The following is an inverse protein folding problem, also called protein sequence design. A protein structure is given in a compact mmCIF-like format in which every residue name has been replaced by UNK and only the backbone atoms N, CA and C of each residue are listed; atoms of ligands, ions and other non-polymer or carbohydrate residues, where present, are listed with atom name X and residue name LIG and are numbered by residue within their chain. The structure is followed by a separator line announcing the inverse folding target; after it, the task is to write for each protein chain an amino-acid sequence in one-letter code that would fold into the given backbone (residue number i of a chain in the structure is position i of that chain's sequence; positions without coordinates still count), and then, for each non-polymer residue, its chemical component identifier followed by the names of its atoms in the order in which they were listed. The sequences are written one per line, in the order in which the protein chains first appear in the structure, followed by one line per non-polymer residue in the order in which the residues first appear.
data_IF_741390343373
#
_entry.id   IF_741390343373
#
_cell.length_a   1.000
_cell.length_b   1.000
_cell.length_c   1.000
_cell.angle_alpha   90.00
_cell.angle_beta   90.00
_cell.angle_gamma   90.00
#
_symmetry.space_group_name_H-M   'P 1'
#
loop_
_entity.id
_entity.type
_entity.pdbx_description
1 polymer ?
#
# COMPACT_ATOMS: atom_id res chain seq x y z
N UNK A 1 5.02 -29.45 29.11
CA UNK A 1 4.89 -28.45 27.61
C UNK A 1 5.88 -27.24 28.13
N UNK A 2 6.62 -27.27 27.23
CA UNK A 2 7.35 -26.11 27.63
C UNK A 2 6.91 -24.77 26.11
N UNK A 3 6.74 -24.01 27.01
CA UNK A 3 5.89 -22.76 26.31
C UNK A 3 7.44 -21.54 26.05
N UNK A 4 7.56 -22.24 24.17
CA UNK A 4 8.37 -21.55 23.57
C UNK A 4 8.27 -19.91 23.58
N UNK A 5 8.90 -18.69 24.50
CA UNK A 5 8.80 -17.39 24.47
C UNK A 5 9.50 -17.05 22.98
N UNK A 6 8.73 -16.97 22.18
CA UNK A 6 9.58 -16.37 20.87
C UNK A 6 9.75 -15.23 20.79
N UNK A 7 10.94 -15.08 21.11
CA UNK A 7 11.45 -13.91 21.18
C UNK A 7 11.52 -12.76 19.92
N UNK A 8 10.25 -11.50 19.89
CA UNK A 8 10.28 -10.79 18.85
C UNK A 8 11.58 -10.34 18.00
N UNK A 9 11.67 -10.22 17.27
CA UNK A 9 12.61 -9.81 16.54
C UNK A 9 12.15 -8.30 16.01
N UNK A 10 13.76 -7.94 16.34
CA UNK A 10 13.56 -6.35 16.84
C UNK A 10 13.73 -5.45 15.70
N UNK A 11 14.10 -5.90 14.83
CA UNK A 11 14.75 -4.90 12.55
C UNK A 11 13.04 -4.75 12.28
N UNK A 12 12.03 -5.13 12.86
CA UNK A 12 11.04 -5.48 12.17
C UNK A 12 9.47 -5.94 12.64
N UNK A 13 8.47 -5.82 11.97
CA UNK A 13 7.01 -6.24 12.44
C UNK A 13 6.40 -7.36 12.28
N UNK A 14 6.05 -7.55 13.86
CA UNK A 14 5.57 -9.15 13.36
C UNK A 14 3.66 -9.59 13.57
N UNK A 15 3.51 -9.91 12.54
CA UNK A 15 2.35 -10.02 12.34
C UNK A 15 1.53 -11.44 12.64
N UNK A 16 0.34 -11.93 12.50
CA UNK A 16 -0.16 -13.37 12.81
C UNK A 16 0.54 -14.27 11.80
N UNK A 17 0.89 -14.03 10.96
CA UNK A 17 1.22 -14.92 9.66
C UNK A 17 2.47 -14.75 9.13
N UNK A 18 3.55 -13.57 9.10
CA UNK A 18 4.47 -13.47 8.28
C UNK A 18 5.08 -11.93 9.46
N UNK A 19 6.62 -11.78 9.24
CA UNK A 19 7.49 -10.90 9.78
C UNK A 19 8.04 -9.78 8.71
N UNK A 20 7.55 -9.11 8.74
CA UNK A 20 8.68 -8.18 7.89
C UNK A 20 9.42 -7.00 8.24
N UNK A 21 10.99 -7.68 7.82
CA UNK A 21 12.22 -6.63 8.22
C UNK A 21 11.62 -5.55 7.46
N UNK A 22 12.36 -4.07 8.14
CA UNK A 22 12.05 -2.74 7.44
C UNK A 22 13.59 -1.92 7.66
N UNK A 23 14.43 -2.27 7.89
CA UNK A 23 15.78 -1.56 8.74
C UNK A 23 16.12 -1.11 7.30
N UNK A 24 16.42 -1.60 5.80
CA UNK A 24 16.86 -1.34 5.18
C UNK A 24 16.09 -0.35 3.79
N UNK A 25 14.96 -0.02 4.41
CA UNK A 25 13.72 0.69 3.85
C UNK A 25 13.46 2.23 4.09
N UNK A 26 13.23 3.08 3.50
CA UNK A 26 13.29 4.66 3.55
C UNK A 26 12.03 4.48 4.52
N UNK A 27 10.82 3.90 4.06
CA UNK A 27 9.75 3.91 5.24
C UNK A 27 9.84 2.57 6.21
N UNK A 28 9.32 2.64 7.35
CA UNK A 28 8.62 1.65 8.08
C UNK A 28 7.84 1.33 7.69
N UNK A 29 6.96 -0.31 8.57
CA UNK A 29 5.72 -0.26 8.61
C UNK A 29 5.05 0.31 9.43
N UNK A 30 4.23 0.91 8.97
CA UNK A 30 3.40 1.93 9.42
C UNK A 30 1.72 2.11 9.31
N UNK A 31 1.19 2.51 9.53
CA UNK A 31 -0.63 2.35 10.41
C UNK A 31 -1.23 2.65 8.22
N UNK A 32 -0.59 3.46 7.60
CA UNK A 32 -1.29 3.38 6.54
C UNK A 32 -0.95 2.36 5.90
N UNK A 33 0.31 1.51 5.47
CA UNK A 33 0.28 0.62 4.62
C UNK A 33 -0.77 -0.69 5.49
N UNK A 34 -0.80 -0.62 6.70
CA UNK A 34 -1.71 -1.87 7.51
C UNK A 34 -2.82 -1.20 6.83
N UNK A 35 -3.25 -0.18 6.70
CA UNK A 35 -5.01 0.03 6.36
C UNK A 35 -5.08 -0.18 4.74
N UNK A 36 -4.28 0.31 3.86
CA UNK A 36 -4.34 0.33 2.74
C UNK A 36 -4.58 -1.57 2.53
N UNK A 37 -3.72 -2.02 2.77
CA UNK A 37 -3.19 -3.48 2.76
C UNK A 37 -4.54 -4.56 2.94
N UNK A 38 -5.22 -3.79 4.45
CA UNK A 38 -6.34 -4.69 4.67
C UNK A 38 -7.46 -4.79 4.07
N UNK A 39 -7.47 -3.05 3.80
CA UNK A 39 -8.89 -2.66 3.10
C UNK A 39 -9.20 -2.66 1.32
N UNK A 40 -7.93 -2.81 0.85
CA UNK A 40 -7.97 -2.98 -0.33
C UNK A 40 -9.15 -3.86 -1.38
N UNK A 41 -9.94 -3.49 -2.18
CA UNK A 41 -10.88 -4.70 -2.60
C UNK A 41 -10.26 -6.12 -3.33
N UNK A 42 -10.03 -6.92 -2.20
CA UNK A 42 -9.71 -8.68 -2.92
C UNK A 42 -10.97 -9.68 -3.84
N UNK A 43 -11.48 -9.21 -3.33
CA UNK A 43 -13.20 -10.38 -4.10
C UNK A 43 -12.34 -10.28 -5.77
N UNK A 44 -12.77 -11.50 -6.49
CA UNK A 44 -12.59 -11.93 -7.84
C UNK A 44 -11.09 -11.60 -8.36
N UNK A 45 -10.30 -10.86 -7.62
CA UNK A 45 -8.88 -10.47 -8.01
C UNK A 45 -7.98 -11.94 -8.92
N UNK A 46 -6.88 -11.93 -9.25
CA UNK A 46 -6.38 -12.78 -9.95
C UNK A 46 -4.81 -12.77 -9.92
N UNK A 47 -4.30 -11.39 -10.45
CA UNK A 47 -3.11 -10.82 -10.18
C UNK A 47 -3.04 -9.42 -10.08
N UNK A 48 -2.00 -9.00 -8.62
CA UNK A 48 -1.73 -7.25 -8.41
C UNK A 48 -0.70 -7.78 -8.24
N UNK A 49 -0.75 -5.84 -8.63
CA UNK A 49 0.92 -5.37 -8.59
C UNK A 49 0.80 -4.18 -7.57
N UNK A 50 2.11 -4.48 -6.62
CA UNK A 50 2.63 -3.14 -5.72
C UNK A 50 3.73 -2.33 -5.74
N UNK A 51 3.22 -1.24 -6.38
CA UNK A 51 4.18 -0.19 -6.81
C UNK A 51 4.85 0.71 -5.81
N UNK A 52 5.81 0.58 -5.80
CA UNK A 52 6.95 1.04 -4.70
C UNK A 52 6.66 -0.14 -3.50
N UNK A 53 6.92 -1.17 -3.81
CA UNK A 53 6.66 -1.99 -3.33
C UNK A 53 7.49 -2.13 -1.36
N UNK A 54 8.69 -1.24 -1.49
CA UNK A 54 9.62 -1.19 -0.27
C UNK A 54 9.83 -2.44 0.62
N UNK A 55 9.16 -2.82 1.89
CA UNK A 55 9.66 -3.87 2.33
C UNK A 55 8.82 -4.84 1.95
N UNK A 56 7.50 -5.08 1.18
CA UNK A 56 6.81 -6.01 0.29
C UNK A 56 5.44 -6.18 1.62
N UNK A 57 5.76 -5.16 2.16
CA UNK A 57 4.35 -4.72 3.14
C UNK A 57 3.04 -5.14 2.34
N UNK A 58 2.78 -4.82 1.38
CA UNK A 58 1.34 -4.59 0.56
C UNK A 58 1.40 -6.01 -0.23
N UNK A 59 2.21 -6.35 -0.55
CA UNK A 59 2.41 -7.57 -1.11
C UNK A 59 2.03 -8.88 -0.29
N UNK A 60 2.84 -8.80 0.91
CA UNK A 60 2.30 -9.99 1.69
C UNK A 60 1.03 -9.77 2.36
N UNK A 61 0.40 -8.79 2.75
CA UNK A 61 -1.03 -8.42 3.49
C UNK A 61 -1.80 -8.80 2.12
N UNK A 62 -1.93 -8.51 0.97
CA UNK A 62 -2.36 -9.13 -0.47
C UNK A 62 -2.46 -10.51 -0.40
N UNK A 63 -0.90 -10.95 -0.73
CA UNK A 63 -1.41 -12.78 -0.75
C UNK A 63 -1.85 -13.32 0.38
N UNK A 64 -2.10 -12.77 1.83
CA UNK A 64 -2.68 -13.32 2.96
C UNK A 64 -4.17 -13.11 3.05
N UNK A 65 -4.72 -12.40 1.87
CA UNK A 65 -5.98 -11.66 1.71
C UNK A 65 -6.93 -12.78 0.32
N UNK A 66 -5.91 -13.43 -0.34
CA UNK A 66 -5.94 -13.59 -1.75
C UNK A 66 -6.24 -15.43 -1.86
N UNK A 67 -6.48 -15.48 -2.65
CA UNK A 67 -6.32 -17.01 -2.57
C UNK A 67 -5.39 -17.88 -3.17
N UNK A 68 -4.89 -18.84 -3.04
CA UNK A 68 -3.14 -19.23 -3.45
C UNK A 68 -3.05 -19.39 -4.75
N UNK A 69 -4.10 -18.95 -6.09
CA UNK A 69 -4.11 -19.15 -7.34
C UNK A 69 -3.51 -17.33 -7.64
N UNK A 70 -4.00 -16.61 -6.55
CA UNK A 70 -3.41 -15.24 -7.18
C UNK A 70 -1.63 -15.11 -7.21
N UNK A 71 -1.71 -14.32 -8.40
CA UNK A 71 -0.35 -13.92 -8.23
C UNK A 71 0.22 -12.77 -8.19
N UNK A 72 1.04 -12.17 -7.03
CA UNK A 72 1.55 -10.78 -6.64
C UNK A 72 2.50 -10.30 -7.45
N UNK A 73 2.61 -9.31 -8.45
CA UNK A 73 4.28 -8.87 -8.75
C UNK A 73 4.67 -7.71 -7.72
N UNK A 74 5.47 -7.26 -7.58
CA UNK A 74 5.71 -6.09 -6.91
C UNK A 74 7.22 -5.74 -7.14
N UNK A 75 6.92 -4.42 -7.70
CA UNK A 75 8.14 -3.16 -8.23
C UNK A 75 8.73 -1.99 -7.12
N UNK A 76 10.00 -2.72 -7.13
CA UNK A 76 10.63 -1.36 -5.99
C UNK A 76 12.00 -1.10 -6.55
N UNK A 77 12.33 0.61 -6.78
CA UNK A 77 13.04 0.96 -7.71
C UNK A 77 14.60 0.88 -6.78
N UNK A 78 14.48 1.01 -5.66
CA UNK A 78 15.51 0.74 -4.50
C UNK A 78 16.26 -0.49 -4.44
N UNK A 79 17.32 -0.93 -4.65
CA UNK A 79 18.12 -2.18 -4.72
C UNK A 79 18.04 -2.80 -3.31
N UNK A 80 18.48 -1.85 -2.26
CA UNK A 80 18.70 -2.30 -0.92
C UNK A 80 17.17 -2.92 -0.17
N UNK A 81 15.95 -1.87 -0.59
CA UNK A 81 14.56 -2.19 -0.04
C UNK A 81 14.09 -3.34 -1.06
N UNK A 82 14.68 -3.67 -2.20
CA UNK A 82 13.88 -5.05 -3.15
C UNK A 82 14.63 -6.02 -2.80
N UNK A 83 15.18 -5.83 -2.19
CA UNK A 83 16.33 -7.07 -1.56
C UNK A 83 15.60 -7.56 -0.19
N UNK A 84 15.55 -6.56 0.45
CA UNK A 84 14.35 -6.69 1.82
C UNK A 84 13.28 -7.32 1.70
N UNK A 85 12.72 -6.73 0.36
CA UNK A 85 11.67 -7.05 0.41
C UNK A 85 11.18 -8.85 -0.24
N UNK A 86 12.48 -9.28 -1.20
CA UNK A 86 12.76 -10.84 -1.31
C UNK A 86 12.53 -11.56 -0.40
N UNK A 87 13.86 -10.85 0.55
CA UNK A 87 13.85 -12.05 2.06
C UNK A 87 12.97 -12.01 2.88
N UNK A 88 11.80 -10.94 3.33
CA UNK A 88 10.41 -11.15 3.50
C UNK A 88 9.65 -12.10 3.13
N UNK A 89 9.13 -11.69 1.71
CA UNK A 89 8.97 -12.86 0.72
C UNK A 89 9.09 -14.14 1.21
N UNK A 90 10.49 -14.50 1.23
CA UNK A 90 11.22 -16.03 0.95
C UNK A 90 10.92 -16.52 2.69
N UNK A 91 10.78 -15.73 3.31
CA UNK A 91 10.47 -15.85 4.89
C UNK A 91 9.18 -16.08 4.88
N UNK A 92 8.18 -16.13 3.99
CA UNK A 92 6.82 -16.37 4.22
C UNK A 92 6.02 -17.36 3.52
N UNK A 93 4.85 -17.94 4.12
CA UNK A 93 4.09 -18.62 3.48
C UNK A 93 3.60 -18.43 1.84
N UNK A 94 3.80 -17.38 1.42
CA UNK A 94 3.45 -17.13 0.08
C UNK A 94 4.65 -16.39 -1.30
N UNK A 95 5.94 -17.71 -0.80
CA UNK A 95 7.34 -17.64 -1.76
C UNK A 95 7.07 -17.24 -3.31
N UNK A 96 5.82 -18.65 -3.37
CA UNK A 96 5.57 -18.63 -4.73
C UNK A 96 4.71 -18.47 -5.86
N UNK A 97 3.70 -16.97 -4.55
CA UNK A 97 3.06 -16.34 -5.49
C UNK A 97 3.77 -15.22 -5.80
N UNK A 98 4.52 -14.30 -4.86
CA UNK A 98 5.17 -12.67 -4.98
C UNK A 98 6.64 -13.07 -5.78
N UNK A 99 6.79 -12.16 -6.77
CA UNK A 99 7.68 -11.86 -7.65
C UNK A 99 7.81 -10.29 -7.49
N UNK A 100 8.76 -10.14 -6.83
CA UNK A 100 9.22 -9.01 -6.16
C UNK A 100 10.52 -8.45 -7.07
N UNK A 101 10.55 -7.32 -8.22
CA UNK A 101 11.27 -6.82 -8.98
C UNK A 101 11.89 -5.46 -8.56
N UNK A 102 12.94 -5.83 -8.67
CA UNK A 102 14.15 -3.74 -8.91
C UNK A 102 14.26 -3.46 -10.12
N UNK A 103 13.12 -2.98 -9.82
CA UNK A 103 13.36 -1.94 -11.56
C UNK A 103 12.77 -0.44 -10.88
N UNK A 104 12.84 0.16 -12.21
CA UNK A 104 11.65 1.35 -12.53
C UNK A 104 10.58 1.04 -12.55
N UNK A 105 9.50 1.17 -12.33
CA UNK A 105 7.87 1.17 -12.55
C UNK A 105 7.87 1.39 -14.09
N UNK A 106 8.28 2.51 -14.73
CA UNK A 106 7.72 3.54 -15.69
C UNK A 106 8.45 2.65 -17.31
N UNK A 107 9.89 1.89 -16.82
CA UNK A 107 10.54 0.94 -17.57
C UNK A 107 9.51 -0.17 -17.60
N UNK A 108 9.06 -0.60 -16.52
CA UNK A 108 9.03 -2.18 -15.94
C UNK A 108 7.83 -2.56 -16.53
N UNK A 109 6.43 -1.64 -16.59
CA UNK A 109 5.15 -1.53 -17.25
C UNK A 109 5.29 -1.54 -18.91
N UNK A 110 6.28 -0.94 -19.65
CA UNK A 110 6.35 -1.38 -21.15
C UNK A 110 6.87 -2.54 -21.77
N UNK A 111 7.21 -3.13 -20.38
CA UNK A 111 7.73 -4.70 -21.13
C UNK A 111 6.58 -5.63 -20.76
N UNK A 112 5.33 -5.28 -19.90
CA UNK A 112 4.60 -5.89 -19.35
C UNK A 112 3.77 -6.56 -20.88
N UNK A 113 2.88 -7.54 -20.50
CA UNK A 113 1.68 -8.14 -21.35
C UNK A 113 0.52 -8.41 -20.50
N UNK A 114 1.40 -8.62 -19.43
CA UNK A 114 -0.25 -8.73 -18.25
C UNK A 114 -1.00 -7.51 -17.93
N UNK A 115 -1.95 -7.89 -17.17
CA UNK A 115 -3.02 -6.93 -16.80
C UNK A 115 -3.25 -7.41 -15.21
N UNK A 116 -3.53 -6.68 -14.39
CA UNK A 116 -3.71 -6.64 -13.04
C UNK A 116 -4.57 -6.07 -12.79
N UNK A 117 -6.04 -6.99 -12.11
CA UNK A 117 -6.89 -6.58 -11.41
C UNK A 117 -7.08 -5.76 -10.28
N UNK A 118 -5.78 -6.17 -9.31
CA UNK A 118 -5.56 -4.85 -8.15
C UNK A 118 -4.42 -4.59 -8.42
N UNK A 119 -3.89 -2.85 -8.55
CA UNK A 119 -2.89 -1.92 -8.17
C UNK A 119 -2.68 -1.28 -6.89
N UNK A 120 -2.36 -1.52 -6.46
CA UNK A 120 -1.92 -1.22 -5.13
C UNK A 120 -0.36 0.19 -4.90
N UNK A 121 -0.65 1.16 -3.97
CA UNK A 121 0.82 1.95 -4.35
C UNK A 121 0.18 3.00 -2.66
N UNK A 122 1.52 2.48 -1.79
CA UNK A 122 1.38 3.86 -0.64
C UNK A 122 3.06 4.65 -0.97
N UNK A 123 2.39 5.60 -2.07
CA UNK A 123 3.46 6.69 -2.38
C UNK A 123 4.26 7.35 -1.76
N UNK A 124 5.13 7.44 -1.52
CA UNK A 124 5.57 8.75 -0.57
C UNK A 124 4.82 10.36 -1.17
N UNK A 125 4.48 10.67 -0.01
CA UNK A 125 4.33 12.00 0.08
C UNK A 125 4.59 13.09 0.72
N UNK A 126 5.06 14.16 -0.11
CA UNK A 126 6.13 14.98 0.19
C UNK A 126 4.61 16.46 0.54
N UNK A 127 5.13 17.28 1.59
CA UNK A 127 4.23 18.01 1.74
C UNK A 127 5.05 19.18 0.73
N UNK A 128 5.23 20.18 0.07
CA UNK A 128 5.39 21.16 -0.86
C UNK A 128 5.78 22.32 -0.02
N UNK A 129 7.16 21.92 0.98
CA UNK A 129 7.33 23.37 1.50
C UNK A 129 7.83 23.09 2.83
N UNK A 130 8.19 21.84 3.29
CA UNK A 130 9.21 20.98 4.53
C UNK A 130 10.77 21.07 3.35
N UNK A 131 11.10 21.97 3.74
CA UNK A 131 12.88 22.21 3.49
C UNK A 131 13.53 21.34 3.82
N UNK A 132 14.09 20.48 3.22
CA UNK A 132 15.28 19.44 3.69
C UNK A 132 16.25 20.12 4.17
N UNK A 133 16.63 19.67 5.09
CA UNK A 133 17.84 19.95 5.40
C UNK A 133 18.77 20.37 4.87
N UNK A 134 19.13 19.70 3.94
CA UNK A 134 20.14 20.10 2.28
C UNK A 134 19.67 20.13 1.17
N UNK A 135 20.12 20.81 0.43
CA UNK A 135 20.07 21.07 -1.18
C UNK A 135 19.92 19.83 -2.01
N UNK A 136 20.97 19.18 -1.74
CA UNK A 136 21.49 17.72 -2.38
C UNK A 136 20.22 16.46 -1.88
N UNK A 137 19.68 16.64 -0.41
CA UNK A 137 18.57 15.40 -0.56
C UNK A 137 16.81 16.02 -1.17
N UNK A 138 16.62 17.23 -1.36
CA UNK A 138 15.88 18.20 -1.91
C UNK A 138 16.02 17.60 -3.64
N UNK A 139 16.73 17.54 -3.87
CA UNK A 139 17.21 17.34 -5.47
C UNK A 139 16.94 15.48 -5.81
N UNK A 140 18.01 14.96 -4.76
CA UNK A 140 17.44 13.52 -4.38
C UNK A 140 16.16 12.86 -4.69
N UNK A 141 15.48 13.63 -4.09
CA UNK A 141 14.08 13.40 -3.84
C UNK A 141 12.98 13.80 -5.18
N UNK A 142 13.68 14.78 -5.59
CA UNK A 142 13.09 15.14 -6.88
C UNK A 142 12.89 14.38 -7.83
N UNK A 143 14.54 13.67 -7.59
CA UNK A 143 15.10 12.87 -8.87
C UNK A 143 14.47 11.49 -9.09
N UNK A 144 14.03 10.96 -7.51
CA UNK A 144 13.66 9.30 -7.30
C UNK A 144 12.24 9.32 -7.13
N UNK A 145 11.50 10.07 -6.63
CA UNK A 145 10.00 10.02 -6.14
C UNK A 145 9.05 9.92 -7.60
N UNK A 146 8.32 8.83 -7.69
CA UNK A 146 7.48 8.83 -8.60
C UNK A 146 6.33 9.74 -8.59
N UNK A 147 6.31 10.69 -9.08
CA UNK A 147 5.02 11.71 -9.19
C UNK A 147 3.69 11.06 -9.26
N UNK A 148 2.77 11.55 -9.17
CA UNK A 148 1.16 11.46 -8.93
C UNK A 148 1.00 11.01 -10.46
N UNK A 149 1.29 11.85 -11.27
CA UNK A 149 1.08 11.52 -12.62
C UNK A 149 1.45 10.50 -13.37
N UNK A 150 2.62 10.38 -13.28
CA UNK A 150 3.52 8.85 -13.52
C UNK A 150 2.84 7.77 -12.86
N UNK A 151 2.86 8.02 -11.65
CA UNK A 151 2.01 6.98 -11.16
C UNK A 151 0.79 5.95 -11.90
N UNK A 152 -0.33 7.09 -11.86
CA UNK A 152 -1.34 7.22 -12.69
C UNK A 152 -0.95 6.84 -13.90
N UNK A 153 -0.31 7.39 -14.83
CA UNK A 153 -0.17 6.89 -16.19
C UNK A 153 0.33 5.25 -15.82
N UNK A 154 1.36 4.98 -15.23
CA UNK A 154 2.31 3.78 -15.21
C UNK A 154 0.79 2.64 -14.84
N UNK A 155 0.09 3.01 -13.72
CA UNK A 155 -1.41 1.96 -13.00
C UNK A 155 -2.05 2.01 -14.38
N UNK A 156 -2.40 3.36 -15.69
CA UNK A 156 -3.43 2.58 -16.48
C UNK A 156 -2.89 1.83 -17.81
N UNK A 157 -1.53 2.27 -17.69
CA UNK A 157 -1.03 1.21 -18.81
C UNK A 157 -1.43 -0.33 -18.45
N UNK A 158 -1.16 -0.73 -17.41
CA UNK A 158 -1.63 -1.86 -17.10
C UNK A 158 -2.48 -2.98 -16.36
N UNK A 159 -3.75 -1.94 -15.66
CA UNK A 159 -4.90 -2.10 -15.00
C UNK A 159 -5.36 -3.16 -16.12
N UNK A 160 -6.23 -3.75 -15.17
CA UNK A 160 -8.02 -4.43 -16.40
C UNK A 160 -8.52 -2.90 -16.69
N UNK A 161 -9.68 -3.39 -17.42
CA UNK A 161 -11.00 -2.37 -17.28
C UNK A 161 -12.40 -2.30 -15.94
N UNK A 162 -11.89 -3.44 -15.83
CA UNK A 162 -12.49 -3.44 -14.09
C UNK A 162 -11.73 -3.44 -13.11
N UNK A 163 -10.59 -3.34 -13.21
CA UNK A 163 -9.75 -3.17 -11.92
C UNK A 163 -9.76 -1.89 -11.17
N UNK A 164 -8.82 -2.58 -10.06
CA UNK A 164 -8.89 -0.70 -8.65
C UNK A 164 -7.88 -0.52 -8.53
N UNK A 165 -7.12 0.21 -8.80
CA UNK A 165 -6.06 0.95 -8.36
C UNK A 165 -6.21 2.21 -6.90
N UNK A 166 -5.39 1.22 -5.98
CA UNK A 166 -5.82 1.44 -4.51
C UNK A 166 -4.65 2.75 -4.23
N UNK A 167 -4.91 3.78 -3.22
CA UNK A 167 -3.83 4.54 -3.02
C UNK A 167 -4.07 4.71 -1.27
N UNK A 168 -3.10 4.89 -0.16
CA UNK A 168 -2.82 5.64 1.01
C UNK A 168 -2.88 7.18 0.80
N UNK A 169 -3.06 8.02 1.18
CA UNK A 169 -2.97 9.45 1.33
C UNK A 169 -3.06 9.89 2.56
N UNK A 170 -2.40 11.50 2.48
CA UNK A 170 -2.96 12.41 3.55
C UNK A 170 -4.17 13.01 3.33
N UNK A 171 -5.17 13.26 3.81
CA UNK A 171 -6.47 13.83 3.31
C UNK A 171 -6.39 14.72 2.08
N UNK A 172 -5.48 16.14 2.33
CA UNK A 172 -5.23 17.00 1.85
C UNK A 172 -4.78 17.01 0.17
N UNK A 173 -3.62 15.76 0.52
CA UNK A 173 -2.65 15.09 -1.05
C UNK A 173 -3.82 14.32 -2.07
N UNK A 174 -4.91 13.77 -1.06
CA UNK A 174 -5.73 13.15 -1.53
C UNK A 174 -6.66 13.25 -2.25
N UNK A 175 -7.30 14.61 -2.31
CA UNK A 175 -7.78 15.34 -2.69
C UNK A 175 -7.43 15.97 -3.72
N UNK A 176 -6.03 16.24 -4.16
CA UNK A 176 -5.87 17.32 -4.92
C UNK A 176 -5.20 16.04 -6.05
N UNK A 177 -5.19 14.35 -5.31
CA UNK A 177 -4.94 13.52 -6.02
C UNK A 177 -6.00 12.73 -7.17
N UNK A 178 -6.87 13.08 -5.95
CA UNK A 178 -8.51 12.58 -6.57
C UNK A 178 -8.59 13.74 -8.18
N UNK A 179 -8.39 14.89 -8.08
CA UNK A 179 -8.99 15.51 -9.08
C UNK A 179 -7.82 15.36 -9.94
N UNK A 180 -6.33 15.33 -9.80
CA UNK A 180 -6.03 14.81 -11.12
C UNK A 180 -6.12 13.41 -11.51
N UNK A 181 -6.29 12.84 -10.93
CA UNK A 181 -6.96 10.96 -11.50
C UNK A 181 -8.22 11.19 -12.14
N UNK A 182 -9.05 11.75 -11.77
CA UNK A 182 -10.46 12.23 -12.44
C UNK A 182 -10.01 13.41 -14.05
N UNK A 183 -9.24 13.96 -13.99
CA UNK A 183 -8.79 14.27 -15.25
C UNK A 183 -7.59 13.81 -16.04
N UNK A 184 -7.03 12.55 -15.74
CA UNK A 184 -6.70 11.36 -16.87
C UNK A 184 -7.17 10.16 -16.47
N UNK A 185 -8.76 10.38 -16.97
CA UNK A 185 -9.77 9.58 -16.87
C UNK A 185 -10.06 8.69 -16.13
N UNK A 186 -9.42 8.41 -14.98
CA UNK A 186 -10.04 7.40 -13.81
C UNK A 186 -11.44 8.30 -12.91
N UNK A 187 -11.94 6.97 -12.72
CA UNK A 187 -13.26 7.42 -11.54
C UNK A 187 -12.85 6.66 -10.64
N UNK A 188 -13.47 7.75 -9.96
CA UNK A 188 -13.07 7.03 -7.92
C UNK A 188 -14.31 6.29 -7.61
N UNK A 189 -13.79 5.08 -7.07
CA UNK A 189 -15.09 4.09 -6.62
C UNK A 189 -15.15 4.05 -5.39
N UNK A 190 -13.78 3.74 -4.70
CA UNK A 190 -14.21 3.75 -3.14
C UNK A 190 -13.52 5.29 -2.61
N UNK A 191 -14.28 5.46 -1.55
CA UNK A 191 -13.15 6.57 -0.48
C UNK A 191 -13.85 6.33 0.91
N UNK A 192 -12.50 6.04 1.75
CA UNK A 192 -12.30 5.90 3.10
C UNK A 192 -11.46 6.95 3.69
N UNK A 193 -12.61 7.90 4.43
CA UNK A 193 -12.01 8.63 5.38
C UNK A 193 -11.35 8.42 6.63
N UNK A 194 -10.25 8.25 6.98
CA UNK A 194 -9.62 7.79 8.21
C UNK A 194 -9.49 8.65 9.14
N UNK A 195 -10.00 8.80 10.29
CA UNK A 195 -9.61 9.56 11.45
C UNK A 195 -8.59 8.70 12.52
N UNK A 196 -8.49 9.92 14.00
CA UNK A 196 -7.45 9.31 14.81
C UNK A 196 -8.58 8.79 15.99
N UNK A 197 -9.97 9.75 15.93
CA UNK A 197 -11.05 9.34 16.83
C UNK A 197 -12.60 10.23 16.27
N UNK A 198 -13.57 9.80 16.65
CA UNK A 198 -14.89 10.69 16.32
C UNK A 198 -14.68 12.56 16.46
N UNK A 199 -13.72 13.11 17.49
CA UNK A 199 -13.54 14.37 17.25
C UNK A 199 -12.56 15.03 16.57
N UNK A 200 -11.77 13.93 15.97
CA UNK A 200 -10.76 14.32 15.09
C UNK A 200 -11.17 14.70 13.44
N UNK A 201 -10.78 15.77 12.70
CA UNK A 201 -10.63 15.44 10.91
C UNK A 201 -10.20 14.38 10.80
N UNK A 202 -10.72 14.00 9.50
CA UNK A 202 -9.57 13.14 9.29
C UNK A 202 -8.12 13.67 8.38
N UNK A 203 -7.57 12.46 8.86
CA UNK A 203 -5.94 13.08 8.19
C UNK A 203 -5.15 11.76 7.22
N UNK A 204 -5.79 10.87 6.80
CA UNK A 204 -5.51 9.82 5.52
C UNK A 204 -6.95 9.64 5.47
N UNK A 205 -6.54 9.66 3.96
CA UNK A 205 -7.83 8.47 3.01
C UNK A 205 -7.40 7.68 2.17
N UNK A 206 -8.08 6.73 2.27
CA UNK A 206 -7.75 5.62 1.21
C UNK A 206 -8.99 5.50 0.27
N UNK A 207 -7.98 5.79 -1.34
CA UNK A 207 -8.46 5.65 -2.07
C UNK A 207 -8.67 4.25 -3.40
N UNK A 208 -9.92 4.22 -3.93
CA UNK A 208 -9.78 3.13 -5.13
C UNK A 208 -10.52 3.82 -6.19
N UNK A 209 -9.98 4.12 -6.96
CA UNK A 209 -10.46 4.28 -8.57
C UNK A 209 -10.15 3.44 -9.53
N UNK A 210 -10.90 2.98 -10.90
CA UNK A 210 -11.02 2.02 -11.88
C UNK A 210 -10.97 3.11 -12.93
N UNK A 211 -10.91 2.41 -14.07
CA UNK A 211 -11.02 2.86 -15.72
C UNK A 211 -12.26 3.11 -15.66
N UNK A 212 -13.32 1.91 -15.35
CA UNK A 212 -14.67 1.69 -15.46
C UNK A 212 -15.47 2.89 -14.53
N UNK A 213 -16.50 3.33 -15.07
CA UNK A 213 -17.35 4.32 -15.05
C UNK A 213 -18.25 3.62 -13.58
N UNK A 214 -18.80 4.22 -12.59
CA UNK A 214 -19.98 3.24 -11.64
C UNK A 214 -19.58 4.51 -10.23
N UNK A 215 -20.61 4.13 -9.43
CA UNK A 215 -21.13 4.71 -8.14
C UNK A 215 -19.87 4.80 -7.53
N UNK A 216 -19.90 5.95 -6.76
CA UNK A 216 -18.35 5.96 -5.75
C UNK A 216 -19.44 5.78 -4.04
N UNK A 217 -18.58 5.08 -3.84
CA UNK A 217 -19.17 4.49 -2.14
C UNK A 217 -18.64 5.21 -1.27
N UNK A 218 -18.51 6.37 -0.44
CA UNK A 218 -17.32 6.58 0.65
C UNK A 218 -18.35 6.98 1.90
N UNK A 219 -17.09 6.27 2.93
CA UNK A 219 -17.77 5.77 4.31
C UNK A 219 -16.14 6.86 5.20
N UNK A 220 -16.47 6.03 6.51
CA UNK A 220 -15.53 7.08 7.53
C UNK A 220 -15.13 5.95 8.49
N UNK A 221 -13.69 5.91 8.65
CA UNK A 221 -13.21 5.09 9.57
C UNK A 221 -12.59 5.47 10.76
N UNK A 222 -12.65 5.17 11.71
CA UNK A 222 -12.45 5.92 13.43
C UNK A 222 -11.49 4.69 14.09
N UNK A 223 -9.85 5.03 13.99
CA UNK A 223 -9.24 4.45 14.78
C UNK A 223 -9.50 3.50 16.20
N UNK A 224 -9.53 4.64 16.65
CA UNK A 224 -9.77 4.82 18.28
C UNK A 224 -11.36 5.37 18.76
N UNK A 225 -11.88 4.48 19.66
CA UNK A 225 -13.22 4.61 20.18
C UNK A 225 -13.10 5.48 21.44
N UNK A 226 -14.34 6.08 22.05
CA UNK A 226 -14.06 6.93 23.30
C UNK A 226 -13.65 6.69 24.26
N UNK A 227 -13.28 5.13 24.64
CA UNK A 227 -12.49 4.76 25.93
C UNK A 227 -10.94 4.68 25.01
N UNK A 228 -10.08 5.37 24.41
CA UNK A 228 -9.32 5.14 23.61
C UNK A 228 -8.82 3.77 23.15
N UNK A 229 -9.09 2.38 23.09
CA UNK A 229 -9.01 1.94 22.44
C UNK A 229 -9.91 1.65 21.10
N UNK A 230 -8.87 0.36 20.24
CA UNK A 230 -9.24 0.55 18.88
C UNK A 230 -10.98 0.56 18.46
N UNK A 231 -11.79 1.22 17.23
CA UNK A 231 -12.86 1.10 16.89
C UNK A 231 -13.25 -0.29 16.76
N UNK A 232 -14.25 -0.64 16.86
CA UNK A 232 -14.81 -2.11 16.26
C UNK A 232 -14.61 -2.38 14.55
N UNK A 233 -14.62 -1.27 14.14
CA UNK A 233 -14.85 -1.13 12.41
C UNK A 233 -12.89 -1.24 12.32
N UNK A 234 -12.64 -0.78 13.31
CA UNK A 234 -10.33 -0.65 12.56
C UNK A 234 -9.98 -1.99 13.02
N UNK A 235 -10.94 -2.63 14.60
CA UNK A 235 -10.46 -3.67 14.88
C UNK A 235 -10.99 -5.05 13.57
N UNK A 236 -12.08 -5.03 13.11
CA UNK A 236 -12.79 -5.70 12.09
C UNK A 236 -11.62 -5.87 10.70
N UNK A 237 -11.04 -4.98 10.46
CA UNK A 237 -10.59 -4.58 9.54
C UNK A 237 -9.28 -5.37 9.68
N UNK A 238 -8.51 -4.50 10.74
CA UNK A 238 -6.92 -5.16 10.92
C UNK A 238 -6.55 -6.58 12.17
N UNK A 239 -8.04 -7.17 12.50
CA UNK A 239 -7.31 -8.09 13.27
C UNK A 239 -6.83 -8.99 13.09
N UNK A 240 -7.11 -9.48 11.23
CA UNK A 240 -6.35 -10.69 11.09
C UNK A 240 -4.94 -10.95 10.85
N UNK A 241 -4.34 -9.05 11.15
CA UNK A 241 -2.66 -9.14 10.86
C UNK A 241 -2.08 -8.90 11.94
N UNK A 242 -2.74 -8.15 13.24
CA UNK A 242 -2.05 -7.74 14.18
C UNK A 242 -2.07 -9.07 15.41
N UNK A 243 -0.70 -9.24 16.03
CA UNK A 243 -0.49 -10.45 16.93
C UNK A 243 -1.86 -10.13 18.19
N UNK A 244 -2.32 -8.74 18.36
CA UNK A 244 -2.48 -8.91 19.64
C UNK A 244 -3.86 -8.32 19.83
N UNK A 245 -4.83 -8.40 18.89
CA UNK A 245 -5.93 -7.72 18.26
C UNK A 245 -7.12 -8.65 18.35
#
# INVERSE_FOLDING_TARGET
MSQSTSVLRRNGFTFKQFFVAHDRCAMKVGTDGILLGAWAPVAGVKRCLDIGAGSGLLALMLAQRTSDSVIIDAVELESEAATQAQENVAQSPWLERINVHTADIQQWVTQQTARFDLIISNPPYYEQGVECATPQREQARYTTSLDHQTLLTCAAECITEEGFFCVVLPEQIGNSFTELALSMGWHLRLRTDVAENEARLPHRVLLAFSPQVGECFSDRLVIRGPDQNYSEAYTALTQAFYLFM
#
